data_IF_429138734560
#
_entry.id   IF_429138734560
#
_cell.length_a   1.000
_cell.length_b   1.000
_cell.length_c   1.000
_cell.angle_alpha   90.00
_cell.angle_beta   90.00
_cell.angle_gamma   90.00
#
_symmetry.space_group_name_H-M   'P 1'
#
loop_
_entity.id
_entity.type
_entity.pdbx_description
1 polymer ?
#
# COMPACT_ATOMS: atom_id res chain seq x y z
N UNK A 1 10.48 -26.74 2.46
CA UNK A 1 11.46 -25.58 2.18
C UNK A 1 10.46 -25.05 0.82
N UNK A 2 10.09 -23.66 1.07
CA UNK A 2 9.83 -23.07 -0.89
C UNK A 2 10.94 -22.56 -1.57
N UNK A 3 10.99 -23.04 -2.72
CA UNK A 3 12.36 -22.62 -3.69
C UNK A 3 12.11 -20.86 -3.44
N UNK A 4 13.98 -20.85 -3.14
CA UNK A 4 13.82 -18.74 -2.95
C UNK A 4 13.55 -18.36 -4.40
N UNK A 5 13.59 -18.64 -5.60
CA UNK A 5 13.61 -18.41 -6.65
C UNK A 5 11.45 -17.78 -7.11
N UNK A 6 11.37 -19.13 -6.33
CA UNK A 6 9.09 -18.87 -6.26
C UNK A 6 9.02 -17.79 -5.92
N UNK A 7 9.37 -16.96 -5.11
CA UNK A 7 8.70 -16.00 -3.67
C UNK A 7 9.12 -14.62 -4.77
N UNK A 8 9.83 -14.31 -5.80
CA UNK A 8 9.22 -13.12 -6.62
C UNK A 8 8.39 -13.25 -7.59
N UNK A 9 7.95 -13.95 -7.97
CA UNK A 9 6.86 -13.78 -9.00
C UNK A 9 6.32 -13.75 -8.05
N UNK A 10 5.43 -14.63 -6.92
CA UNK A 10 4.60 -14.01 -6.33
C UNK A 10 4.70 -13.37 -5.58
N UNK A 11 5.56 -12.37 -5.10
CA UNK A 11 5.69 -11.29 -4.65
C UNK A 11 5.51 -9.87 -5.72
N UNK A 12 5.13 -10.03 -6.85
CA UNK A 12 5.27 -8.99 -8.22
C UNK A 12 3.90 -9.22 -7.65
N UNK A 13 3.03 -10.77 -8.34
CA UNK A 13 1.85 -10.44 -8.36
C UNK A 13 0.61 -10.34 -7.12
N UNK A 14 1.10 -10.28 -5.80
CA UNK A 14 0.84 -9.35 -4.58
C UNK A 14 1.00 -8.22 -4.77
N UNK A 15 2.24 -7.64 -4.99
CA UNK A 15 2.20 -6.50 -5.26
C UNK A 15 1.27 -5.51 -6.03
N UNK A 16 1.16 -6.43 -6.83
CA UNK A 16 0.16 -5.59 -8.23
C UNK A 16 -1.15 -5.86 -7.66
N UNK A 17 -1.73 -6.50 -7.59
CA UNK A 17 -3.12 -7.14 -6.69
C UNK A 17 -3.66 -6.04 -5.77
N UNK A 18 -2.39 -6.25 -4.89
CA UNK A 18 -2.83 -5.11 -3.75
C UNK A 18 -2.72 -3.74 -3.57
N UNK A 19 -1.44 -3.28 -4.70
CA UNK A 19 -1.77 -1.84 -4.72
C UNK A 19 -2.98 -1.24 -6.02
N UNK A 20 -3.26 -2.70 -6.83
CA UNK A 20 -4.57 -1.89 -7.63
C UNK A 20 -5.91 -2.17 -6.61
N UNK A 21 -6.27 -2.95 -5.66
CA UNK A 21 -7.18 -3.09 -4.40
C UNK A 21 -7.15 -1.99 -3.44
N UNK A 22 -5.76 -1.13 -3.25
CA UNK A 22 -5.42 0.26 -2.24
C UNK A 22 -6.13 1.64 -2.60
N UNK A 23 -5.52 1.15 -4.41
CA UNK A 23 -5.89 2.23 -5.33
C UNK A 23 -7.66 2.89 -5.53
N UNK A 24 -8.12 1.39 -5.52
CA UNK A 24 -9.13 1.42 -5.84
C UNK A 24 -10.56 1.52 -4.82
N UNK A 25 -9.78 0.83 -3.54
CA UNK A 25 -10.57 1.80 -2.30
C UNK A 25 -10.31 3.05 -2.16
N UNK A 26 -9.24 3.67 -2.79
CA UNK A 26 -9.18 5.36 -1.77
C UNK A 26 -10.00 5.97 -3.05
N UNK A 27 -9.53 5.74 -4.72
CA UNK A 27 -10.39 5.98 -5.52
C UNK A 27 -11.88 6.14 -5.72
N UNK A 28 -12.52 5.61 -4.28
CA UNK A 28 -14.12 5.22 -4.28
C UNK A 28 -14.30 6.30 -3.17
N UNK A 29 -13.36 6.78 -2.41
CA UNK A 29 -12.97 7.92 -1.27
C UNK A 29 -14.25 8.69 -0.93
N UNK A 30 -14.22 9.63 -2.59
CA UNK A 30 -15.06 11.02 -2.52
C UNK A 30 -16.60 10.10 -2.85
N UNK A 31 -16.97 9.37 -3.02
CA UNK A 31 -18.49 8.30 -2.98
C UNK A 31 -19.00 8.69 -1.30
N UNK A 32 -17.76 8.50 -0.62
CA UNK A 32 -18.59 8.60 0.78
C UNK A 32 -18.32 9.76 1.61
N UNK A 33 -18.18 11.07 0.43
CA UNK A 33 -18.05 12.11 1.35
C UNK A 33 -16.13 12.63 1.67
N UNK A 34 -15.44 11.66 1.49
CA UNK A 34 -13.99 12.09 1.56
C UNK A 34 -13.42 12.92 0.79
N UNK A 35 -12.24 13.89 0.94
CA UNK A 35 -12.02 14.05 -0.16
C UNK A 35 -10.84 13.41 -0.84
N UNK A 36 -11.05 13.58 -2.33
CA UNK A 36 -9.81 12.84 -3.53
C UNK A 36 -8.27 12.95 -2.80
N UNK A 37 -7.96 11.34 -2.97
CA UNK A 37 -6.83 11.05 -2.14
C UNK A 37 -5.55 10.19 -3.50
N UNK A 38 -4.99 11.12 -3.95
CA UNK A 38 -4.47 10.86 -5.06
C UNK A 38 -2.99 10.59 -4.60
N UNK A 39 -2.35 9.47 -4.35
CA UNK A 39 -1.23 8.85 -3.17
C UNK A 39 -0.35 8.27 -4.71
N UNK A 40 -0.79 8.23 -5.86
CA UNK A 40 0.23 8.04 -7.31
C UNK A 40 1.04 9.55 -7.45
N UNK A 41 -0.14 9.81 -7.47
CA UNK A 41 0.27 11.54 -7.74
C UNK A 41 1.23 11.91 -6.82
N UNK A 42 1.02 11.94 -5.32
CA UNK A 42 1.77 12.93 -4.46
C UNK A 42 3.38 11.67 -4.67
N UNK A 43 3.17 10.37 -4.53
CA UNK A 43 4.56 9.63 -4.43
C UNK A 43 5.70 10.49 -6.01
N UNK A 44 4.53 10.28 -6.86
CA UNK A 44 5.45 10.61 -8.59
C UNK A 44 5.76 12.08 -8.17
N UNK A 45 4.95 13.18 -7.47
CA UNK A 45 5.72 14.46 -7.46
C UNK A 45 7.04 14.23 -6.98
N UNK A 46 6.95 13.37 -6.21
CA UNK A 46 8.67 13.21 -5.27
C UNK A 46 10.12 13.54 -6.34
N UNK A 47 9.25 13.11 -7.78
CA UNK A 47 10.63 12.98 -8.98
C UNK A 47 10.09 13.86 -9.92
N UNK A 48 8.94 14.33 -10.01
CA UNK A 48 8.75 15.21 -11.16
C UNK A 48 7.41 16.06 -11.27
N UNK A 49 7.29 17.43 -11.82
CA UNK A 49 6.22 18.12 -11.17
C UNK A 49 5.48 17.99 -12.50
N UNK A 50 5.96 17.29 -13.67
CA UNK A 50 4.78 16.80 -14.99
C UNK A 50 3.86 16.02 -14.30
N UNK A 51 2.51 16.50 -14.24
CA UNK A 51 1.89 15.73 -13.31
C UNK A 51 1.12 14.75 -14.03
N UNK A 52 0.91 14.29 -15.21
CA UNK A 52 0.68 13.31 -16.01
C UNK A 52 1.94 12.09 -15.68
N UNK A 53 2.97 12.54 -15.82
CA UNK A 53 3.99 11.57 -15.86
C UNK A 53 4.36 11.37 -14.13
N UNK A 54 3.73 12.18 -13.52
CA UNK A 54 4.08 12.16 -12.17
C UNK A 54 2.95 10.89 -11.53
N UNK A 55 2.11 10.96 -12.18
CA UNK A 55 1.06 9.72 -11.94
C UNK A 55 1.40 8.43 -11.74
N UNK A 56 1.76 8.33 -13.05
CA UNK A 56 2.62 6.89 -13.81
C UNK A 56 3.74 7.07 -13.20
N UNK A 57 4.87 6.85 -12.74
CA UNK A 57 6.01 7.38 -12.25
C UNK A 57 5.39 6.83 -10.33
N UNK A 58 4.27 7.24 -9.99
CA UNK A 58 4.21 6.83 -8.55
C UNK A 58 3.28 5.72 -8.33
N UNK A 59 2.23 5.71 -9.43
CA UNK A 59 1.49 3.79 -9.26
C UNK A 59 2.76 2.73 -9.53
N UNK A 60 4.05 3.22 -10.37
CA UNK A 60 5.09 1.87 -10.54
C UNK A 60 5.70 2.22 -8.93
N UNK A 61 5.65 3.46 -8.84
CA UNK A 61 6.66 3.44 -7.18
C UNK A 61 5.82 2.39 -6.20
N UNK A 62 4.67 2.41 -5.94
CA UNK A 62 3.67 1.68 -5.22
C UNK A 62 3.43 0.60 -5.48
N UNK A 63 3.65 -0.32 -7.14
CA UNK A 63 3.77 -1.07 -7.05
C UNK A 63 5.21 -2.02 -6.74
N UNK A 64 6.24 -1.48 -6.85
CA UNK A 64 7.43 -1.74 -6.43
C UNK A 64 7.86 -1.97 -4.90
N UNK A 65 7.26 -1.03 -4.30
CA UNK A 65 6.60 -0.92 -3.25
C UNK A 65 6.13 -1.89 -2.24
N UNK A 66 4.87 -2.31 -2.84
CA UNK A 66 4.04 -3.39 -2.41
C UNK A 66 4.64 -4.63 -3.08
N UNK A 67 5.04 -4.79 -3.89
CA UNK A 67 6.00 -6.00 -4.06
C UNK A 67 7.21 -6.35 -3.17
N UNK A 68 7.89 -5.51 -2.66
CA UNK A 68 8.97 -5.19 -1.52
C UNK A 68 8.48 -5.82 -0.91
N UNK A 69 7.48 -5.31 -0.09
CA UNK A 69 6.59 -5.70 1.25
C UNK A 69 6.24 -7.05 1.16
N UNK A 70 5.61 -7.33 0.05
CA UNK A 70 5.19 -8.83 0.10
C UNK A 70 5.78 -9.99 -0.18
N UNK A 71 7.07 -9.17 -0.60
CA UNK A 71 8.24 -10.40 -0.60
C UNK A 71 9.14 -10.45 0.72
N UNK A 72 9.12 -8.80 1.99
CA UNK A 72 9.58 -9.28 3.20
C UNK A 72 8.42 -10.36 3.95
N UNK A 73 7.50 -9.66 3.20
CA UNK A 73 6.36 -10.83 4.18
C UNK A 73 5.96 -12.07 4.12
N UNK A 74 6.63 -13.16 3.05
CA UNK A 74 6.71 -13.88 2.52
C UNK A 74 8.09 -14.70 3.12
N UNK A 75 9.34 -14.16 2.85
CA UNK A 75 10.77 -14.19 3.30
C UNK A 75 11.15 -14.06 4.88
N UNK A 76 9.69 -13.19 5.72
CA UNK A 76 10.28 -12.75 7.34
C UNK A 76 9.16 -13.33 8.08
N UNK A 77 7.95 -12.72 7.68
CA UNK A 77 6.79 -12.81 8.69
C UNK A 77 6.15 -13.45 8.82
N UNK A 78 5.37 -14.10 7.34
CA UNK A 78 4.43 -15.46 7.11
C UNK A 78 5.21 -16.08 7.91
N UNK A 79 6.55 -16.73 7.88
CA UNK A 79 6.85 -18.08 8.29
C UNK A 79 7.21 -17.88 10.54
N UNK A 80 6.64 -16.29 10.75
CA UNK A 80 7.27 -16.27 12.23
C UNK A 80 5.65 -16.29 12.58
N UNK A 81 4.64 -15.56 12.00
CA UNK A 81 3.55 -15.02 12.48
C UNK A 81 2.26 -16.64 12.35
N UNK A 82 2.12 -16.47 13.70
CA UNK A 82 0.83 -17.79 13.88
C UNK A 82 -0.56 -17.26 13.74
N UNK A 83 -1.41 -17.81 12.67
CA UNK A 83 -2.48 -17.52 12.92
C UNK A 83 -2.80 -17.97 11.51
N UNK A 84 -4.40 -17.58 10.83
CA UNK A 84 -4.81 -17.56 9.29
C UNK A 84 -4.33 -16.83 8.72
N UNK A 85 -4.12 -16.54 7.36
CA UNK A 85 -3.94 -15.34 6.66
C UNK A 85 -4.66 -14.10 6.79
N UNK A 86 -6.40 -14.16 7.02
CA UNK A 86 -6.99 -13.42 7.27
C UNK A 86 -6.17 -12.39 8.53
N UNK A 87 -6.17 -12.73 9.67
CA UNK A 87 -5.33 -12.65 10.93
C UNK A 87 -4.04 -11.83 10.75
N UNK A 88 -3.03 -12.19 9.86
CA UNK A 88 -2.05 -11.92 9.51
C UNK A 88 -1.60 -10.86 8.44
N UNK A 89 -2.81 -10.58 7.56
CA UNK A 89 -3.14 -9.74 6.33
C UNK A 89 -3.21 -8.78 6.92
N UNK A 90 -4.69 -8.53 8.34
CA UNK A 90 -4.97 -7.20 8.63
C UNK A 90 -4.13 -6.56 9.88
N UNK A 91 -3.70 -7.49 10.49
CA UNK A 91 -2.06 -7.22 11.48
C UNK A 91 -1.04 -6.50 10.47
N UNK A 92 -0.80 -6.66 9.47
CA UNK A 92 0.20 -6.16 8.30
C UNK A 92 -0.55 -5.08 8.12
N UNK A 93 -1.57 -4.36 7.41
CA UNK A 93 -2.48 -3.53 7.11
C UNK A 93 -2.59 -2.26 7.94
N UNK A 94 -2.80 -2.88 9.36
CA UNK A 94 -2.74 -1.61 10.77
C UNK A 94 -1.21 -1.61 10.92
N UNK A 95 -0.77 -2.12 11.14
CA UNK A 95 0.70 -1.94 11.37
C UNK A 95 1.55 -0.70 10.32
N UNK A 96 0.93 -1.25 8.80
CA UNK A 96 1.18 -0.15 7.70
C UNK A 96 0.45 1.14 7.72
N UNK A 97 -0.42 1.07 8.05
CA UNK A 97 -1.68 2.15 8.72
C UNK A 97 -1.07 3.10 9.82
N UNK A 98 -0.73 2.42 11.04
CA UNK A 98 -0.11 3.45 11.76
C UNK A 98 1.69 4.03 11.52
N UNK A 99 2.09 2.93 10.67
CA UNK A 99 3.44 3.68 9.99
C UNK A 99 3.04 4.77 9.13
N UNK A 100 2.48 4.76 8.07
CA UNK A 100 1.71 6.09 6.94
C UNK A 100 1.45 6.69 7.95
N UNK A 101 0.47 6.65 8.98
CA UNK A 101 -0.52 7.82 9.80
C UNK A 101 0.45 8.62 10.70
N UNK A 102 1.67 7.81 11.50
CA UNK A 102 2.58 8.65 12.06
C UNK A 102 4.05 9.08 11.80
N UNK A 103 4.48 8.35 10.70
CA UNK A 103 5.99 8.61 9.92
C UNK A 103 5.65 9.19 8.32
N UNK A 104 4.86 8.01 8.14
CA UNK A 104 4.85 8.72 6.15
C UNK A 104 4.46 10.08 5.78
N UNK A 105 2.95 10.31 6.34
CA UNK A 105 2.29 11.55 6.36
C UNK A 105 3.18 12.87 6.43
N UNK A 106 3.64 12.48 8.37
CA UNK A 106 4.33 13.72 8.59
C UNK A 106 5.87 13.77 7.70
N UNK A 107 6.66 12.97 6.80
CA UNK A 107 7.37 12.67 6.34
C UNK A 107 6.70 13.21 4.74
N UNK A 108 6.15 12.84 4.49
CA UNK A 108 5.43 13.49 2.75
C UNK A 108 5.14 15.36 3.32
N UNK A 109 4.41 15.60 4.07
CA UNK A 109 4.47 17.03 4.73
C UNK A 109 5.97 17.86 4.78
N UNK A 110 6.88 17.15 4.95
CA UNK A 110 8.01 17.80 5.13
C UNK A 110 8.67 18.08 3.32
N UNK A 111 8.81 16.86 2.66
CA UNK A 111 9.48 16.78 1.70
C UNK A 111 8.82 16.96 0.33
N UNK A 112 7.29 17.15 0.39
CA UNK A 112 6.03 17.01 -1.14
C UNK A 112 6.68 18.81 -2.14
N UNK A 113 7.01 18.42 -2.89
CA UNK A 113 6.96 19.35 -3.62
C UNK A 113 5.84 19.84 -3.67
N UNK A 114 4.42 19.36 -3.57
CA UNK A 114 3.34 19.70 -4.20
C UNK A 114 2.67 20.60 -2.58
N UNK A 115 2.79 19.98 -1.23
CA UNK A 115 2.89 20.80 0.08
C UNK A 115 3.58 22.40 -0.18
N UNK A 116 4.72 21.98 -0.58
CA UNK A 116 5.47 23.22 -0.28
C UNK A 116 5.60 24.09 -1.34
N UNK A 117 4.90 24.44 -2.40
CA UNK A 117 4.73 24.61 -3.32
C UNK A 117 2.90 25.40 -3.47
N UNK A 118 2.29 24.96 -2.12
CA UNK A 118 0.68 25.49 -2.18
C UNK A 118 -0.09 24.69 -2.63
N UNK A 119 0.13 23.94 -4.07
CA UNK A 119 -0.56 23.30 -4.77
C UNK A 119 -1.60 21.96 -3.97
N UNK A 120 -1.19 21.68 -2.93
CA UNK A 120 -2.37 20.17 -2.54
C UNK A 120 -1.99 21.16 -0.44
N UNK A 121 -3.20 20.53 -0.27
CA UNK A 121 -3.04 20.53 1.66
C UNK A 121 -1.98 19.38 2.43
N UNK A 122 -1.17 20.11 3.32
CA UNK A 122 -0.44 18.78 3.91
C UNK A 122 -1.27 18.20 4.48
N UNK A 123 -0.94 16.50 4.42
CA UNK A 123 -1.95 15.81 5.44
C UNK A 123 -2.34 15.70 6.56
N UNK A 124 -0.91 16.07 7.42
CA UNK A 124 -0.94 16.30 8.78
C UNK A 124 -1.02 14.89 9.19
N UNK A 125 -0.89 14.68 10.58
CA UNK A 125 -0.77 13.54 11.30
C UNK A 125 -2.10 13.27 11.78
N UNK A 126 -2.25 11.71 11.56
CA UNK A 126 -3.78 10.67 11.04
C UNK A 126 -4.78 11.82 9.72
N UNK A 127 -3.79 12.25 8.73
CA UNK A 127 -4.30 12.84 8.57
C UNK A 127 -5.37 13.85 8.20
N UNK A 128 -5.03 14.93 9.60
CA UNK A 128 -6.21 15.65 10.13
C UNK A 128 -6.75 16.51 9.10
N UNK A 129 -5.57 17.22 8.45
CA UNK A 129 -6.01 18.22 7.31
C UNK A 129 -6.96 18.03 6.57
N UNK A 130 -6.98 16.39 6.19
CA UNK A 130 -8.65 15.60 5.07
C UNK A 130 -9.68 15.13 5.91
N UNK A 131 -9.55 15.32 7.08
CA UNK A 131 -10.48 14.71 7.90
C UNK A 131 -10.26 13.10 8.50
N UNK A 132 -11.22 13.02 9.39
CA UNK A 132 -11.13 11.54 9.89
C UNK A 132 -11.60 10.49 8.56
N UNK A 133 -12.57 10.62 8.10
CA UNK A 133 -12.81 9.81 6.93
C UNK A 133 -11.80 9.67 6.46
N UNK A 134 -11.20 10.35 6.00
CA UNK A 134 -9.80 9.88 4.87
C UNK A 134 -9.01 9.18 5.58
N UNK A 135 -8.53 9.17 6.51
CA UNK A 135 -7.83 8.58 7.73
C UNK A 135 -7.98 7.32 8.05
N UNK A 136 -9.95 7.26 7.67
CA UNK A 136 -10.61 5.47 7.59
C UNK A 136 -10.19 5.14 6.59
N UNK A 137 -10.68 5.71 5.47
CA UNK A 137 -10.32 5.09 4.20
C UNK A 137 -9.41 4.70 3.88
N UNK A 138 -8.20 6.00 4.40
CA UNK A 138 -6.63 4.94 4.38
C UNK A 138 -6.22 3.41 5.58
N UNK A 139 -7.12 3.43 6.40
CA UNK A 139 -6.98 2.04 7.10
C UNK A 139 -7.70 0.80 6.50
N UNK A 140 -9.32 0.94 5.42
CA UNK A 140 -9.49 0.48 5.32
C UNK A 140 -8.75 -0.66 3.61
N UNK A 141 -8.15 0.59 3.65
CA UNK A 141 -7.19 0.73 1.99
C UNK A 141 -6.01 -0.35 2.49
N UNK A 142 -5.51 0.05 3.54
CA UNK A 142 -4.15 -0.97 3.97
C UNK A 142 -4.97 -2.09 4.75
N UNK A 143 -5.37 -2.18 5.31
CA UNK A 143 -6.13 -3.29 5.48
C UNK A 143 -6.75 -3.99 4.41
N UNK A 144 -7.55 -4.26 3.19
CA UNK A 144 -7.77 -5.00 2.30
C UNK A 144 -6.17 -5.15 1.53
N UNK A 145 -5.06 -4.30 1.59
CA UNK A 145 -3.96 -4.26 0.99
C UNK A 145 -3.34 -5.54 1.56
N UNK A 146 -3.01 -5.15 2.94
CA UNK A 146 -2.71 -6.59 3.90
C UNK A 146 -3.15 -7.48 3.55
N UNK A 147 -4.16 -7.72 3.46
CA UNK A 147 -5.34 -9.10 3.33
C UNK A 147 -5.08 -9.95 1.84
N UNK A 148 -4.81 -8.69 0.44
CA UNK A 148 -4.02 -9.44 -0.70
C UNK A 148 -3.13 -10.13 -0.56
N UNK A 149 -2.23 -9.70 -0.07
CA UNK A 149 -0.51 -9.50 0.22
C UNK A 149 -0.52 -11.03 0.97
N UNK A 150 -1.31 -11.13 2.03
CA UNK A 150 -1.04 -11.98 2.84
C UNK A 150 -1.67 -13.19 2.38
N UNK A 151 -2.79 -13.33 1.65
CA UNK A 151 -3.51 -14.50 0.86
C UNK A 151 -3.12 -15.17 0.05
N UNK A 152 -2.59 -13.98 -0.92
CA UNK A 152 -1.89 -14.59 -2.14
C UNK A 152 -0.64 -15.26 -1.76
N UNK A 153 0.33 -14.37 -0.39
CA UNK A 153 1.78 -15.40 0.01
C UNK A 153 1.29 -17.02 0.59
N UNK A 154 0.09 -16.69 1.52
CA UNK A 154 -0.43 -18.19 2.24
C UNK A 154 -0.68 -18.89 1.59
N UNK A 155 -1.84 -19.18 0.81
CA UNK A 155 -2.47 -19.90 -0.26
C UNK A 155 -1.63 -20.79 -0.95
N UNK A 156 -2.21 -21.74 -0.75
CA UNK A 156 -1.10 -22.88 -1.68
C UNK A 156 -2.00 -22.60 -3.42
N UNK A 157 -1.03 -22.23 -4.23
CA UNK A 157 -1.41 -21.62 -5.39
C UNK A 157 -1.04 -23.18 -5.89
N UNK A 158 -1.98 -23.94 -6.14
CA UNK A 158 -2.54 -25.07 -6.75
C UNK A 158 -1.67 -26.01 -7.66
N UNK A 159 -0.40 -25.98 -7.45
CA UNK A 159 0.12 -27.06 -8.95
C UNK A 159 -0.10 -27.73 -8.25
N UNK A 160 -0.99 -28.77 -9.10
CA UNK A 160 -0.90 -30.19 -8.85
C UNK A 160 0.50 -30.77 -9.44
N UNK A 161 0.73 -31.90 -8.25
CA UNK A 161 1.57 -32.71 -8.21
C UNK A 161 1.73 -33.36 -9.50
N UNK A 162 2.43 -32.76 -10.45
CA UNK A 162 2.95 -34.06 -11.34
C UNK A 162 4.32 -34.87 -10.72
N UNK A 163 3.91 -35.80 -10.25
CA UNK A 163 4.46 -36.57 -9.97
C UNK A 163 4.34 -38.48 -10.26
#
# INVERSE_FOLDING_TARGET
MKHTSDLWPRALLAGVISTTVFTALLTLAPVAGSPTLNVALWDGTLITLNLRLAAVLGYILEILGATLVAYEYQKWLSPRLKGSPWSKGMALGGALWIFWMIIGLPLFDLVSPLVNNGLMLAPGIFASNFGATSSLFFLLSLLAFGLAISWLADTPVGYRSYR
#
